data_IF_321886842795
#
_entry.id   IF_321886842795
#
_cell.length_a   1.000
_cell.length_b   1.000
_cell.length_c   1.000
_cell.angle_alpha   90.00
_cell.angle_beta   90.00
_cell.angle_gamma   90.00
#
_symmetry.space_group_name_H-M   'P 1'
#
loop_
_entity.id
_entity.type
_entity.pdbx_description
1 polymer ?
#
# COMPACT_ATOMS: atom_id res chain seq x y z
N UNK A 1 7.38 -40.42 0.33
CA UNK A 1 6.49 -39.50 1.48
C UNK A 1 6.10 -38.30 0.62
N UNK A 2 5.44 -37.98 -0.44
CA UNK A 2 5.41 -36.76 -0.48
C UNK A 2 4.63 -35.99 0.64
N UNK A 3 5.75 -35.11 1.40
CA UNK A 3 4.74 -34.37 2.37
C UNK A 3 4.14 -33.34 1.71
N UNK A 4 2.52 -33.12 1.48
CA UNK A 4 2.07 -32.40 0.73
C UNK A 4 2.12 -31.11 1.76
N UNK A 5 3.02 -30.36 1.33
CA UNK A 5 3.10 -29.29 2.92
C UNK A 5 1.28 -28.26 2.43
N UNK A 6 0.91 -27.95 3.55
CA UNK A 6 0.22 -27.36 3.84
C UNK A 6 0.18 -25.83 2.72
N UNK A 7 -0.98 -25.60 2.20
CA UNK A 7 -0.83 -23.89 1.59
C UNK A 7 -1.02 -22.94 2.46
N UNK A 8 0.30 -22.09 2.03
CA UNK A 8 0.48 -20.64 2.48
C UNK A 8 -0.97 -20.12 2.53
N UNK A 9 -1.47 -19.28 3.66
CA UNK A 9 -2.23 -17.82 2.97
C UNK A 9 -1.72 -16.95 2.49
N UNK A 10 -2.39 -16.59 1.49
CA UNK A 10 -1.61 -15.64 0.19
C UNK A 10 -1.91 -14.07 1.03
N UNK A 11 -1.15 -13.27 1.41
CA UNK A 11 -1.79 -11.71 1.77
C UNK A 11 -0.83 -10.78 0.56
N UNK A 12 -1.72 -9.97 0.53
CA UNK A 12 -1.17 -8.91 -0.41
C UNK A 12 -0.81 -7.55 0.57
N UNK A 13 0.28 -7.00 0.15
CA UNK A 13 0.83 -6.17 0.66
C UNK A 13 0.27 -4.43 0.13
N UNK A 14 -0.91 -3.03 0.30
CA UNK A 14 -0.55 -2.42 -0.33
C UNK A 14 -1.69 -1.30 0.94
N UNK A 15 -1.11 -0.21 0.06
CA UNK A 15 -2.06 1.36 1.25
C UNK A 15 -3.48 1.53 0.55
N UNK A 16 -4.35 1.85 1.14
CA UNK A 16 -5.78 1.94 0.44
C UNK A 16 -5.69 3.92 1.04
N UNK A 17 -6.41 4.31 -0.12
CA UNK A 17 -6.80 5.18 -0.01
C UNK A 17 -8.17 5.57 1.03
N UNK A 18 -8.40 6.24 2.37
CA UNK A 18 -9.30 6.29 3.25
C UNK A 18 -8.71 5.63 4.69
N UNK A 19 -9.86 4.57 5.15
CA UNK A 19 -9.11 3.91 6.33
C UNK A 19 -7.47 3.57 5.82
N UNK A 20 -6.94 3.42 7.59
CA UNK A 20 -5.18 3.05 7.74
C UNK A 20 -5.31 1.91 7.19
N UNK A 21 -5.23 1.09 6.60
CA UNK A 21 -5.13 -0.29 5.55
C UNK A 21 -4.15 -0.77 4.56
N UNK A 22 -3.52 -1.91 4.83
CA UNK A 22 -2.25 -2.31 4.15
C UNK A 22 -2.53 -3.42 4.09
N UNK A 23 -2.80 -4.19 4.85
CA UNK A 23 -2.82 -6.20 4.21
C UNK A 23 -4.11 -6.50 4.45
N UNK A 24 -4.46 -7.39 3.04
CA UNK A 24 -5.31 -7.57 2.42
C UNK A 24 -5.29 -9.40 1.98
N UNK A 25 -6.05 -10.38 2.34
CA UNK A 25 -6.33 -11.55 1.60
C UNK A 25 -6.23 -11.43 0.30
N UNK A 26 -5.66 -12.28 -0.44
CA UNK A 26 -5.30 -12.42 -1.38
C UNK A 26 -6.15 -13.64 -2.24
N UNK A 27 -6.34 -14.96 -1.48
CA UNK A 27 -7.35 -15.47 -2.29
C UNK A 27 -8.10 -16.35 -1.82
N UNK A 28 -9.41 -16.92 -2.25
CA UNK A 28 -10.51 -18.01 -1.19
C UNK A 28 -9.64 -18.88 -0.28
N UNK A 29 -8.46 -19.24 -0.32
CA UNK A 29 -8.07 -20.44 1.13
C UNK A 29 -7.56 -19.38 1.93
N UNK A 30 -7.05 -17.75 1.60
CA UNK A 30 -6.55 -17.13 2.91
C UNK A 30 -7.59 -16.48 3.26
N UNK A 31 -8.74 -16.20 2.80
CA UNK A 31 -10.27 -15.86 2.97
C UNK A 31 -10.79 -16.80 3.91
N UNK A 32 -11.00 -18.14 3.92
CA UNK A 32 -11.11 -19.10 4.53
C UNK A 32 -10.69 -19.15 6.31
N UNK A 33 -9.51 -19.18 5.83
CA UNK A 33 -8.39 -18.72 7.15
C UNK A 33 -8.13 -17.61 7.77
N UNK A 34 -7.97 -16.93 7.37
CA UNK A 34 -7.79 -15.35 7.92
C UNK A 34 -9.38 -14.59 8.19
N UNK A 35 -10.39 -14.43 7.31
CA UNK A 35 -11.49 -13.72 6.83
C UNK A 35 -11.24 -12.87 6.15
N UNK A 36 -12.52 -12.05 5.58
CA UNK A 36 -12.17 -10.64 4.55
C UNK A 36 -11.24 -9.78 5.08
N UNK A 37 -9.84 -9.03 4.43
CA UNK A 37 -9.38 -8.26 4.79
C UNK A 37 -9.80 -7.09 5.08
N UNK A 38 -9.34 -6.08 5.99
CA UNK A 38 -7.88 -5.77 6.16
C UNK A 38 -7.57 -6.50 7.47
N UNK A 39 -6.71 -6.80 7.25
CA UNK A 39 -5.78 -8.25 8.46
C UNK A 39 -4.77 -7.80 9.09
N UNK A 40 -4.04 -6.33 9.18
CA UNK A 40 -3.32 -5.44 9.86
C UNK A 40 -3.41 -5.98 11.85
N UNK A 41 -4.88 -6.51 12.52
CA UNK A 41 -5.17 -6.70 13.52
C UNK A 41 -5.42 -8.57 14.10
N UNK A 42 -5.23 -8.74 12.86
CA UNK A 42 -5.56 -10.58 12.73
C UNK A 42 -4.20 -11.20 12.41
N UNK A 43 -3.35 -10.69 11.99
CA UNK A 43 -1.96 -11.20 11.81
C UNK A 43 -0.90 -11.05 13.25
N UNK A 44 -0.36 -11.84 13.31
CA UNK A 44 0.44 -11.75 14.08
C UNK A 44 2.03 -10.28 14.60
N UNK A 45 1.41 -9.23 14.25
CA UNK A 45 2.69 -8.25 14.21
C UNK A 45 2.73 -7.46 15.38
N UNK A 46 3.64 -6.97 15.95
CA UNK A 46 3.95 -6.01 17.06
C UNK A 46 3.28 -4.58 16.70
N UNK A 47 3.15 -4.41 17.98
CA UNK A 47 2.57 -2.84 18.09
C UNK A 47 3.32 -1.70 17.41
N UNK A 48 4.60 -2.03 17.11
CA UNK A 48 5.88 -1.51 16.81
C UNK A 48 6.08 -1.22 15.12
N UNK A 49 5.25 -2.68 14.52
CA UNK A 49 5.36 -2.82 13.02
C UNK A 49 3.93 -2.14 12.55
N UNK A 50 2.74 -2.13 13.55
CA UNK A 50 1.39 -2.01 13.54
C UNK A 50 1.85 0.07 13.08
N UNK A 51 2.14 0.53 13.77
CA UNK A 51 2.01 1.89 14.13
C UNK A 51 3.27 2.24 12.83
N UNK A 52 3.85 1.80 12.14
CA UNK A 52 4.60 1.89 11.41
C UNK A 52 3.75 2.05 10.03
N UNK A 53 3.40 1.01 10.30
CA UNK A 53 2.39 0.65 8.75
C UNK A 53 1.38 1.67 8.86
N UNK A 54 0.67 2.03 10.01
CA UNK A 54 -0.26 2.93 10.02
C UNK A 54 -0.05 4.24 9.71
N UNK A 55 1.43 5.03 10.19
CA UNK A 55 2.45 6.31 9.58
C UNK A 55 2.53 6.01 7.88
N UNK A 56 2.74 4.64 7.68
CA UNK A 56 2.81 5.23 6.61
C UNK A 56 1.47 5.19 5.38
N UNK A 57 0.70 4.54 5.75
CA UNK A 57 -0.87 4.62 5.37
C UNK A 57 -1.20 5.79 5.28
N UNK A 58 -0.86 6.70 6.26
CA UNK A 58 -1.33 8.32 6.77
C UNK A 58 -0.82 8.85 5.49
N UNK A 59 0.80 8.70 5.61
CA UNK A 59 1.48 9.29 4.49
C UNK A 59 1.21 8.94 2.97
N UNK A 60 0.60 7.96 2.64
CA UNK A 60 0.36 7.37 1.15
C UNK A 60 -1.51 8.26 1.32
N UNK A 61 -1.66 8.37 2.12
CA UNK A 61 -3.01 9.43 1.74
C UNK A 61 -2.58 10.49 1.09
N UNK A 62 -1.85 11.47 1.30
CA UNK A 62 -1.22 12.90 1.02
C UNK A 62 -0.79 12.91 -0.51
N UNK A 63 -0.67 11.56 -0.83
CA UNK A 63 -0.10 11.13 -2.58
C UNK A 63 -1.70 11.60 -3.19
N UNK A 64 -2.90 11.43 -2.94
CA UNK A 64 -4.02 11.92 -3.51
C UNK A 64 -4.38 13.17 -3.34
N UNK A 65 -4.51 14.00 -4.74
CA UNK A 65 -5.66 15.43 -4.57
C UNK A 65 -6.95 14.92 -3.67
N UNK A 66 -6.87 15.31 -2.72
CA UNK A 66 -8.60 14.92 -1.76
C UNK A 66 -9.63 16.04 -2.13
N UNK A 67 -9.20 17.31 -3.03
CA UNK A 67 -10.30 18.13 -3.13
C UNK A 67 -10.47 17.56 -4.40
N UNK A 68 -10.11 16.77 -5.48
CA UNK A 68 -9.99 16.50 -6.62
C UNK A 68 -9.71 14.79 -6.95
N UNK A 69 -9.90 13.92 -6.73
CA UNK A 69 -9.23 12.75 -6.54
C UNK A 69 -8.49 12.26 -8.49
N UNK A 70 -9.31 12.44 -9.47
CA UNK A 70 -9.37 12.55 -10.60
C UNK A 70 -7.75 13.59 -10.98
N UNK A 71 -7.66 14.61 -10.31
CA UNK A 71 -6.30 15.83 -10.87
C UNK A 71 -5.33 15.27 -10.21
N UNK A 72 -3.72 15.64 -10.59
CA UNK A 72 -2.41 15.43 -9.86
C UNK A 72 -3.08 15.32 -8.82
N UNK A 73 -1.85 14.21 -7.64
CA UNK A 73 -1.83 14.44 -6.74
C UNK A 73 -0.71 15.81 -6.06
N UNK A 74 -0.27 15.76 -5.05
CA UNK A 74 0.54 17.08 -4.77
C UNK A 74 1.89 16.31 -4.35
N UNK A 75 2.41 15.36 -4.87
CA UNK A 75 3.57 14.66 -4.68
C UNK A 75 4.50 14.79 -5.45
N UNK A 76 5.81 15.75 -5.44
CA UNK A 76 6.80 15.47 -5.78
C UNK A 76 7.64 14.41 -6.58
N UNK A 77 8.15 14.15 -7.35
CA UNK A 77 9.03 13.06 -7.69
C UNK A 77 10.09 12.67 -6.38
N UNK A 78 10.53 13.18 -5.79
CA UNK A 78 11.60 13.29 -4.22
C UNK A 78 10.74 12.90 -3.38
N UNK A 79 9.39 12.75 -3.14
CA UNK A 79 8.31 12.41 -2.11
C UNK A 79 7.74 11.53 -2.66
N UNK A 80 7.41 10.90 -3.91
CA UNK A 80 7.27 9.49 -4.28
C UNK A 80 8.68 8.39 -3.97
N UNK A 81 9.59 8.95 -4.62
CA UNK A 81 10.80 8.05 -3.75
C UNK A 81 11.26 8.11 -2.60
N UNK A 82 10.76 8.80 -1.94
CA UNK A 82 10.94 9.00 -0.56
C UNK A 82 10.18 7.89 0.46
N UNK A 83 8.72 7.40 -0.34
CA UNK A 83 7.99 6.61 0.15
C UNK A 83 8.13 5.33 -0.63
N UNK A 84 8.50 4.99 -2.13
CA UNK A 84 8.72 4.07 -2.56
C UNK A 84 10.20 2.88 -1.47
N UNK A 85 11.00 4.04 -1.13
CA UNK A 85 11.79 3.27 -0.43
C UNK A 85 11.46 3.06 0.96
N UNK A 86 10.91 3.90 1.43
CA UNK A 86 9.93 3.52 2.85
C UNK A 86 9.02 1.72 2.83
N UNK A 87 7.98 1.91 1.69
CA UNK A 87 7.28 1.07 1.64
C UNK A 87 7.98 0.16 1.31
N UNK A 88 9.01 -0.31 0.85
CA UNK A 88 10.03 -1.57 0.55
C UNK A 88 10.20 -1.87 1.62
N UNK A 89 11.17 -1.33 2.40
CA UNK A 89 11.86 -1.17 3.53
C UNK A 89 10.83 -2.19 4.71
N UNK A 90 9.72 -1.40 5.12
CA UNK A 90 8.55 -1.62 5.53
C UNK A 90 7.93 -2.99 4.98
N UNK A 91 7.77 -3.41 3.95
CA UNK A 91 7.01 -4.55 3.74
C UNK A 91 8.71 -6.32 4.00
N UNK A 92 10.14 -5.63 3.64
CA UNK A 92 10.53 -6.49 4.03
C UNK A 92 10.92 -6.86 5.59
N UNK A 93 10.38 -5.74 6.80
CA UNK A 93 10.49 -5.83 7.81
C UNK A 93 9.26 -6.79 8.32
N UNK A 94 8.02 -6.84 8.05
CA UNK A 94 6.99 -7.71 7.95
C UNK A 94 6.99 -9.03 7.28
N UNK A 95 7.92 -9.16 6.35
CA UNK A 95 8.10 -10.23 5.72
C UNK A 95 9.01 -10.79 6.65
N UNK A 96 9.97 -10.18 7.20
CA UNK A 96 10.61 -11.34 8.22
C UNK A 96 9.51 -11.42 9.64
N UNK A 97 8.82 -10.74 10.07
CA UNK A 97 8.08 -10.79 11.33
C UNK A 97 6.95 -12.07 11.46
N UNK A 98 6.29 -11.82 10.44
CA UNK A 98 5.19 -12.77 10.12
C UNK A 98 5.83 -14.11 9.46
N UNK A 99 6.68 -14.65 9.24
CA UNK A 99 7.15 -15.37 8.70
C UNK A 99 6.61 -16.13 7.78
N UNK A 100 8.15 -17.42 7.44
CA UNK A 100 7.31 -17.89 6.16
C UNK A 100 6.09 -19.01 6.21
N UNK A 101 5.21 -19.03 7.34
CA UNK A 101 3.93 -19.16 7.16
C UNK A 101 3.18 -18.44 6.30
N UNK A 102 3.27 -17.36 6.02
CA UNK A 102 2.35 -16.36 4.93
C UNK A 102 3.35 -16.25 4.00
N UNK A 103 2.62 -16.08 2.36
CA UNK A 103 3.17 -15.75 1.22
C UNK A 103 2.45 -13.89 1.10
N UNK A 104 3.54 -13.41 1.59
CA UNK A 104 3.05 -11.80 1.39
C UNK A 104 4.08 -11.22 0.12
N UNK A 105 2.60 -10.84 -0.66
CA UNK A 105 2.73 -10.02 -2.13
C UNK A 105 2.93 -8.72 -2.19
N UNK A 106 4.32 -7.89 -2.47
CA UNK A 106 3.86 -6.67 -2.54
C UNK A 106 3.28 -6.22 -3.43
N UNK A 107 2.04 -5.63 -3.97
CA UNK A 107 1.10 -5.30 -4.64
C UNK A 107 1.15 -3.77 -4.73
N UNK A 108 1.81 -3.16 -3.47
CA UNK A 108 1.35 -1.82 -3.76
C UNK A 108 2.04 -1.06 -5.10
N UNK A 109 1.09 0.16 -5.67
CA UNK A 109 0.56 1.12 -7.08
C UNK A 109 2.30 1.84 -6.39
N UNK A 110 3.57 1.62 -6.57
CA UNK A 110 4.53 2.69 -6.57
C UNK A 110 4.26 4.20 -7.04
N UNK A 111 3.65 4.91 -6.23
CA UNK A 111 3.96 6.61 -7.30
C UNK A 111 4.74 7.05 -7.73
N UNK A 112 3.88 7.86 -8.95
CA UNK A 112 5.12 9.22 -9.50
C UNK A 112 4.79 10.01 -9.53
N UNK A 113 5.55 10.86 -9.68
CA UNK A 113 4.98 12.58 -9.88
C UNK A 113 4.18 12.50 -11.48
N UNK A 114 2.77 13.22 -11.29
CA UNK A 114 1.80 13.08 -12.16
C UNK A 114 2.65 14.20 -13.16
N UNK A 115 2.88 13.73 -14.48
CA UNK A 115 3.39 14.47 -15.68
C UNK A 115 2.57 15.94 -15.53
N UNK A 116 1.56 16.13 -15.36
CA UNK A 116 0.77 17.12 -15.26
C UNK A 116 0.74 18.02 -14.03
N UNK A 117 1.22 17.77 -13.06
CA UNK A 117 1.56 18.25 -12.01
C UNK A 117 1.84 20.16 -12.09
N UNK A 118 3.27 20.15 -12.93
CA UNK A 118 3.68 21.43 -12.90
C UNK A 118 2.17 22.14 -13.57
N UNK A 119 1.65 21.81 -14.69
CA UNK A 119 0.60 22.67 -15.12
C UNK A 119 -0.55 22.78 -14.67
N UNK A 120 -1.01 21.82 -13.74
CA UNK A 120 -1.91 21.63 -12.46
C UNK A 120 -1.68 22.96 -11.18
N UNK A 121 -0.16 23.38 -11.52
CA UNK A 121 -0.03 23.75 -10.02
C UNK A 121 -0.20 25.62 -10.57
N UNK A 122 -0.17 25.43 -11.87
CA UNK A 122 -0.17 26.97 -12.45
C UNK A 122 -1.65 27.58 -12.56
N UNK A 123 -2.78 26.70 -13.00
CA UNK A 123 -3.60 27.27 -12.97
C UNK A 123 -5.01 26.27 -12.73
N UNK A 124 -5.00 25.39 -11.04
CA UNK A 124 -5.64 24.64 -10.77
C UNK A 124 -7.15 24.79 -10.84
N UNK A 125 -7.59 25.52 -11.07
CA UNK A 125 -9.05 25.72 -11.45
C UNK A 125 -9.36 26.13 -12.91
N UNK A 126 -8.60 26.29 -13.89
CA UNK A 126 -8.75 25.62 -15.38
C UNK A 126 -8.40 24.65 -15.79
N UNK A 127 -7.50 23.74 -14.54
CA UNK A 127 -6.65 23.11 -15.74
C UNK A 127 -7.62 21.61 -16.10
N UNK A 128 -6.86 20.91 -17.23
CA UNK A 128 -7.48 19.71 -17.89
C UNK A 128 -6.04 18.62 -17.90
N UNK A 129 -6.34 18.02 -17.81
CA UNK A 129 -5.45 16.61 -17.90
C UNK A 129 -5.11 16.42 -19.43
N UNK A 130 -3.75 16.73 -19.76
CA UNK A 130 -3.71 16.03 -21.35
C UNK A 130 -3.66 15.04 -21.59
N UNK A 131 -4.34 14.68 -22.76
CA UNK A 131 -4.83 13.53 -23.06
C UNK A 131 -3.70 12.27 -23.27
N UNK A 132 -4.01 11.22 -22.43
CA UNK A 132 -3.30 10.15 -22.23
C UNK A 132 -3.31 9.58 -23.55
#
# INVERSE_FOLDING_TARGET
MNMTEKPKCRVNFWFEWGPPAYLWTADAYAIDQLGIGPLQDRLPLSDELRKRGEKLSDWFQGSLNWDYPPDPGPWRQEECERFKIAARAFFADLQQEIGAQYDLIYCQAEPDEDPDLDEYLKDPLNFRRSKS
#
